data_IF_418455276124
#
_entry.id   IF_418455276124
#
_cell.length_a   1.000
_cell.length_b   1.000
_cell.length_c   1.000
_cell.angle_alpha   90.00
_cell.angle_beta   90.00
_cell.angle_gamma   90.00
#
_symmetry.space_group_name_H-M   'P 1'
#
loop_
_entity.id
_entity.type
_entity.pdbx_description
1 polymer ?
#
# COMPACT_ATOMS: atom_id res chain seq x y z
N UNK A 1 0.99 -26.25 -3.76
CA UNK A 1 0.77 -25.31 -4.71
C UNK A 1 1.41 -23.90 -4.58
N UNK A 2 2.27 -23.26 -5.03
CA UNK A 2 2.89 -21.97 -4.66
C UNK A 2 2.53 -21.18 -4.55
N UNK A 3 2.01 -20.71 -3.08
CA UNK A 3 0.66 -19.83 -2.82
C UNK A 3 0.98 -18.28 -3.47
N UNK A 4 -0.31 -17.86 -4.07
CA UNK A 4 -0.39 -17.18 -4.70
C UNK A 4 0.16 -15.89 -3.67
N UNK A 5 1.36 -14.80 -4.66
CA UNK A 5 1.91 -13.58 -3.61
C UNK A 5 0.86 -12.70 -3.75
N UNK A 6 0.55 -12.77 -2.01
CA UNK A 6 -0.42 -11.15 -1.75
C UNK A 6 0.20 -10.00 -2.90
N UNK A 7 -1.06 -9.52 -2.96
CA UNK A 7 -0.62 -8.13 -3.92
C UNK A 7 0.02 -7.21 -2.93
N UNK A 8 0.46 -6.09 -2.38
CA UNK A 8 0.93 -5.67 -1.28
C UNK A 8 -0.51 -4.42 -1.45
N UNK A 9 -1.32 -4.07 -0.38
CA UNK A 9 -2.02 -2.94 -0.23
C UNK A 9 -1.66 -1.56 -0.11
N UNK A 10 -0.44 -1.16 0.91
CA UNK A 10 0.33 0.05 0.69
C UNK A 10 -0.75 0.98 0.04
N UNK A 11 -0.20 1.01 -1.16
CA UNK A 11 -0.91 2.46 -2.35
C UNK A 11 -2.37 2.24 -1.82
N UNK A 12 -3.13 1.62 -1.56
CA UNK A 12 -4.39 1.67 -1.76
C UNK A 12 -5.21 1.90 0.13
N UNK A 13 -4.43 1.46 0.86
CA UNK A 13 -5.17 1.72 2.37
C UNK A 13 -4.13 2.55 3.61
N UNK A 14 -3.17 3.13 2.55
CA UNK A 14 -2.23 3.83 4.01
C UNK A 14 -1.18 4.92 2.79
N UNK A 15 -1.45 6.24 3.72
CA UNK A 15 -1.10 7.16 2.73
C UNK A 15 -0.04 7.86 3.12
N UNK A 16 1.51 8.34 2.63
CA UNK A 16 2.64 8.86 3.29
C UNK A 16 2.14 10.61 3.17
N UNK A 17 2.26 10.73 4.58
CA UNK A 17 2.24 12.82 4.66
C UNK A 17 3.04 12.72 4.98
N UNK A 18 4.12 13.95 4.43
CA UNK A 18 5.83 14.46 4.48
C UNK A 18 5.27 15.91 5.29
N UNK A 19 6.57 15.56 6.00
CA UNK A 19 6.14 17.28 6.87
C UNK A 19 6.43 18.60 6.19
N UNK A 20 6.45 18.86 4.90
CA UNK A 20 6.28 19.89 3.68
C UNK A 20 4.82 19.95 3.24
N UNK A 21 4.01 18.61 3.65
CA UNK A 21 2.71 18.64 2.94
C UNK A 21 2.26 17.71 1.68
N UNK A 22 3.71 17.61 0.89
CA UNK A 22 3.79 16.18 0.30
C UNK A 22 2.92 14.70 0.32
N UNK A 23 2.37 14.47 0.00
CA UNK A 23 1.23 13.35 -0.13
C UNK A 23 1.54 12.22 -1.11
N UNK A 24 1.92 10.99 -0.73
CA UNK A 24 2.58 9.97 -1.75
C UNK A 24 2.06 8.36 -1.24
N UNK A 25 2.59 7.56 -2.02
CA UNK A 25 1.83 6.07 -2.04
C UNK A 25 2.48 5.40 -1.27
N UNK A 26 3.18 5.42 -0.37
CA UNK A 26 4.10 4.61 0.82
C UNK A 26 5.13 5.41 1.34
N UNK A 27 5.42 4.70 2.38
CA UNK A 27 6.88 5.02 3.37
C UNK A 27 8.10 4.67 2.74
N UNK A 28 8.13 3.58 2.28
CA UNK A 28 9.20 3.20 1.14
C UNK A 28 9.77 4.02 -0.15
N UNK A 29 8.61 5.02 -0.47
CA UNK A 29 9.09 6.11 -1.68
C UNK A 29 10.10 7.07 -0.52
N UNK A 30 10.99 7.09 -0.28
CA UNK A 30 11.64 7.57 0.46
C UNK A 30 12.37 9.16 -0.36
N UNK A 31 12.24 8.92 -1.69
CA UNK A 31 13.51 9.98 -2.09
C UNK A 31 11.72 10.73 -3.35
N UNK A 32 10.52 10.45 -2.58
CA UNK A 32 9.39 10.95 -3.05
C UNK A 32 9.40 11.31 -4.26
N UNK A 33 9.78 10.34 -5.45
CA UNK A 33 9.45 10.10 -6.50
C UNK A 33 8.06 10.36 -6.81
N UNK A 34 7.28 9.56 -7.07
CA UNK A 34 5.80 9.59 -6.79
C UNK A 34 4.65 9.96 -6.13
N UNK A 35 5.12 11.27 -5.85
CA UNK A 35 4.03 11.97 -4.99
C UNK A 35 2.94 12.69 -5.60
N UNK A 36 2.06 12.49 -5.12
CA UNK A 36 0.70 12.76 -6.01
C UNK A 36 0.14 14.08 -6.00
N UNK A 37 0.68 14.85 -4.94
CA UNK A 37 0.11 16.30 -4.63
C UNK A 37 0.87 16.42 -3.83
N UNK A 38 0.56 17.75 -3.11
CA UNK A 38 0.82 18.39 -1.62
C UNK A 38 0.14 19.03 -1.11
N UNK A 39 -0.15 19.02 -0.16
CA UNK A 39 -1.29 20.83 0.68
C UNK A 39 -0.82 21.38 1.11
N UNK A 40 -2.08 22.40 0.36
CA UNK A 40 -1.33 24.03 0.40
C UNK A 40 -2.59 25.23 1.08
N UNK A 41 -3.98 24.42 1.75
CA UNK A 41 -4.91 24.93 2.52
C UNK A 41 -5.93 25.33 1.62
N UNK A 42 -5.40 25.15 0.19
CA UNK A 42 -6.44 25.35 -1.14
C UNK A 42 -6.85 23.57 -1.56
N UNK A 43 -6.13 22.78 -1.58
CA UNK A 43 -5.90 21.46 -1.84
C UNK A 43 -6.08 20.27 -0.62
N UNK A 44 -7.20 19.91 -0.14
CA UNK A 44 -7.34 18.73 0.41
C UNK A 44 -6.84 17.63 0.19
N UNK A 45 -6.61 16.42 1.30
CA UNK A 45 -5.94 15.47 1.38
C UNK A 45 -6.38 14.52 0.47
N UNK A 46 -8.35 14.01 0.51
CA UNK A 46 -9.08 13.58 0.00
C UNK A 46 -8.80 14.08 -1.71
N UNK A 47 -8.48 15.75 -2.03
CA UNK A 47 -8.40 15.38 -4.05
C UNK A 47 -7.43 15.07 -4.02
N UNK A 48 -6.13 15.25 -3.30
CA UNK A 48 -5.03 14.24 -3.71
C UNK A 48 -5.02 13.06 -3.71
N UNK A 49 -5.56 12.35 -2.66
CA UNK A 49 -5.79 11.14 -3.13
C UNK A 49 -6.57 10.33 -4.04
N UNK A 50 -7.60 10.88 -4.23
CA UNK A 50 -8.24 10.26 -5.24
C UNK A 50 -7.82 11.36 -6.71
N UNK A 51 -6.80 11.75 -6.64
CA UNK A 51 -6.08 12.89 -8.03
C UNK A 51 -6.16 11.64 -8.76
N UNK A 52 -5.96 12.26 -9.84
CA UNK A 52 -5.95 11.23 -11.49
C UNK A 52 -3.94 11.21 -11.67
N UNK A 53 -3.58 11.66 -10.54
CA UNK A 53 -2.15 11.18 -10.38
C UNK A 53 -2.34 9.88 -9.53
N UNK A 54 -2.82 10.09 -8.44
CA UNK A 54 -2.78 9.11 -7.74
C UNK A 54 -3.67 7.57 -8.32
N UNK A 55 -4.64 8.02 -8.84
CA UNK A 55 -5.60 6.93 -10.06
C UNK A 55 -4.66 6.06 -10.86
N UNK A 56 -3.56 6.99 -12.00
CA UNK A 56 -2.78 6.37 -12.53
C UNK A 56 -1.96 5.14 -11.91
N UNK A 57 -1.40 6.20 -10.72
CA UNK A 57 -0.40 5.46 -10.33
C UNK A 57 -0.49 4.14 -9.74
N UNK A 58 -2.05 3.97 -8.95
CA UNK A 58 -2.73 2.60 -8.54
C UNK A 58 -2.79 1.51 -9.56
N UNK A 59 -3.02 2.30 -10.98
CA UNK A 59 -3.87 1.39 -12.10
C UNK A 59 -2.48 0.53 -12.23
N UNK A 60 -1.08 1.78 -12.67
CA UNK A 60 0.05 0.84 -13.06
C UNK A 60 0.66 -0.49 -12.00
N UNK A 61 0.51 0.34 -10.43
CA UNK A 61 0.75 -0.81 -9.61
C UNK A 61 0.26 -1.91 -9.81
N UNK A 62 -0.84 -2.14 -10.00
CA UNK A 62 -2.25 -3.56 -10.24
C UNK A 62 -1.73 -4.13 -11.05
N UNK A 63 -1.54 -3.61 -12.50
CA UNK A 63 -1.35 -3.98 -13.81
C UNK A 63 0.30 -4.59 -13.61
N UNK A 64 1.41 -3.53 -12.90
CA UNK A 64 2.96 -4.15 -13.62
C UNK A 64 3.47 -4.49 -12.09
N UNK A 65 4.23 -5.89 -11.90
CA UNK A 65 4.53 -6.26 -10.48
C UNK A 65 6.06 -5.79 -10.51
N UNK A 66 6.02 -5.14 -9.40
CA UNK A 66 6.92 -4.20 -9.13
C UNK A 66 7.83 -2.97 -9.92
N UNK A 67 6.90 -2.30 -10.94
CA UNK A 67 7.50 -1.61 -11.92
C UNK A 67 8.01 -0.34 -11.22
N UNK A 68 7.79 0.03 -9.72
CA UNK A 68 8.46 1.03 -8.92
C UNK A 68 10.18 1.09 -8.55
N UNK A 69 11.38 1.87 -8.80
CA UNK A 69 11.95 1.34 -8.27
C UNK A 69 12.33 0.95 -6.66
N UNK A 70 11.21 1.73 -5.63
CA UNK A 70 11.37 1.14 -4.13
C UNK A 70 10.36 0.03 -4.51
N UNK A 71 9.23 -0.39 -4.91
CA UNK A 71 8.59 -1.44 -4.80
C UNK A 71 9.98 -2.70 -4.88
N UNK A 72 10.67 -2.80 -6.06
CA UNK A 72 11.78 -3.51 -5.90
C UNK A 72 12.74 -3.84 -4.75
N UNK A 73 13.28 -2.86 -4.43
CA UNK A 73 14.21 -2.59 -3.00
C UNK A 73 13.11 -2.37 -1.73
N UNK A 74 11.66 -3.14 -1.70
CA UNK A 74 10.98 -3.03 -0.75
C UNK A 74 11.52 -4.36 0.26
N UNK A 75 11.56 -3.80 1.70
CA UNK A 75 12.21 -5.19 2.53
C UNK A 75 10.44 -5.58 3.11
N UNK A 76 9.72 -5.70 2.77
CA UNK A 76 8.71 -5.82 3.02
C UNK A 76 8.05 -6.92 2.22
N UNK A 77 8.86 -7.08 0.35
CA UNK A 77 8.14 -7.72 -0.34
C UNK A 77 8.31 -9.00 -0.16
N UNK A 78 9.60 -10.03 0.65
CA UNK A 78 9.33 -11.18 1.24
C UNK A 78 8.48 -11.31 1.86
N UNK A 79 7.68 -10.40 2.96
CA UNK A 79 7.04 -10.48 4.68
C UNK A 79 5.96 -10.09 4.00
N UNK A 80 5.36 -10.58 2.87
CA UNK A 80 3.29 -10.41 2.82
C UNK A 80 3.11 -11.47 3.99
N UNK A 81 3.89 -10.82 4.78
CA UNK A 81 3.54 -12.28 6.34
C UNK A 81 1.67 -11.92 7.09
N UNK A 82 1.26 -12.84 7.44
CA UNK A 82 0.62 -13.41 7.87
C UNK A 82 0.02 -12.04 9.03
N UNK A 83 -0.34 -11.14 8.75
CA UNK A 83 -0.88 -10.40 9.43
C UNK A 83 -2.31 -10.44 9.64
N UNK A 84 -2.98 -10.37 10.60
CA UNK A 84 -4.31 -10.07 10.83
C UNK A 84 -5.37 -9.05 10.10
N UNK A 85 -4.60 -8.29 9.85
CA UNK A 85 -5.60 -7.44 8.94
C UNK A 85 -5.64 -8.19 7.09
N UNK A 86 -4.66 -9.10 7.13
CA UNK A 86 -5.29 -9.72 6.09
C UNK A 86 -5.83 -11.44 6.18
N UNK A 87 -5.74 -12.07 7.43
CA UNK A 87 -6.63 -13.16 7.90
C UNK A 87 -8.34 -12.48 7.44
N UNK A 88 -8.66 -10.98 7.28
CA UNK A 88 -9.94 -11.11 7.51
C UNK A 88 -10.32 -11.31 5.71
N UNK A 89 -9.22 -11.02 4.73
CA UNK A 89 -9.62 -11.65 3.59
C UNK A 89 -9.74 -12.76 3.29
N UNK A 90 -9.33 -13.89 4.00
CA UNK A 90 -9.90 -15.53 3.85
C UNK A 90 -10.98 -15.57 5.26
N UNK A 91 -11.65 -15.16 4.64
CA UNK A 91 -12.99 -15.70 5.59
C UNK A 91 -13.53 -16.97 5.19
N UNK A 92 -13.01 -17.92 5.98
CA UNK A 92 -13.55 -19.07 5.83
C UNK A 92 -14.23 -19.58 7.62
N UNK A 93 -15.14 -19.44 8.13
CA UNK A 93 -15.01 -19.27 9.44
C UNK A 93 -15.04 -20.61 10.36
N UNK A 94 -14.84 -21.74 9.32
CA UNK A 94 -13.80 -23.00 9.90
C UNK A 94 -12.80 -23.13 10.17
N UNK A 95 -11.54 -21.93 10.12
CA UNK A 95 -10.43 -22.18 10.16
C UNK A 95 -9.83 -21.32 11.29
N UNK A 96 -10.42 -20.37 11.69
CA UNK A 96 -10.02 -18.98 12.57
C UNK A 96 -9.64 -19.20 13.89
N UNK A 97 -9.99 -20.59 15.19
CA UNK A 97 -10.26 -21.44 15.61
C UNK A 97 -8.14 -21.00 16.39
N UNK A 98 -7.59 -21.06 15.64
CA UNK A 98 -5.86 -21.42 15.62
C UNK A 98 -4.87 -20.27 15.48
N UNK A 99 -5.07 -19.51 14.86
CA UNK A 99 -4.38 -18.93 14.48
C UNK A 99 -4.33 -17.08 15.33
N UNK A 100 -4.98 -16.75 15.81
CA UNK A 100 -4.91 -15.65 16.76
C UNK A 100 -4.73 -15.83 18.45
N UNK A 101 -4.49 -16.74 18.39
CA UNK A 101 -3.80 -17.38 19.85
C UNK A 101 -2.38 -18.09 20.11
N UNK A 102 -1.54 -17.66 19.45
CA UNK A 102 -0.32 -17.74 20.10
C UNK A 102 0.63 -16.43 19.78
N UNK A 103 0.07 -15.59 20.72
CA UNK A 103 1.00 -14.20 20.88
C UNK A 103 1.03 -14.65 22.96
#
# INVERSE_FOLDING_TARGET
>A
KPGKSRKCLRPFSKAMVFSDGAVGPCEEDYSAKEIYGRLDGMTGFRDIWFSDRARRFRKQFIREDNVFPFCKACPYKPRLQDDCVVAGFCYNPKTVKKLCHKA
#
